data_IF_470112330972
#
_entry.id   IF_470112330972
#
_cell.length_a   1.000
_cell.length_b   1.000
_cell.length_c   1.000
_cell.angle_alpha   90.00
_cell.angle_beta   90.00
_cell.angle_gamma   90.00
#
_symmetry.space_group_name_H-M   'P 1'
#
loop_
_entity.id
_entity.type
_entity.pdbx_description
1 polymer ?
#
# COMPACT_ATOMS: atom_id res chain seq x y z
N UNK A 1 42.37 -5.32 6.54
CA UNK A 1 41.63 -5.31 5.67
C UNK A 1 40.42 -4.83 5.90
N UNK A 2 40.99 -3.32 5.48
CA UNK A 2 39.75 -1.90 5.61
C UNK A 2 38.57 -2.03 4.64
N UNK A 3 37.29 -2.00 4.87
CA UNK A 3 36.17 -2.26 4.11
C UNK A 3 36.08 -1.24 3.35
N UNK A 4 35.99 -0.91 1.87
CA UNK A 4 36.17 -0.01 0.91
C UNK A 4 34.80 1.15 1.19
N UNK A 5 34.84 2.48 1.69
CA UNK A 5 34.21 2.86 2.10
C UNK A 5 32.67 3.75 0.71
N UNK A 6 33.46 2.66 -0.71
CA UNK A 6 32.65 2.87 -1.93
C UNK A 6 31.74 1.21 -1.99
N UNK A 7 32.37 0.59 -1.32
CA UNK A 7 31.81 -0.74 -1.72
C UNK A 7 29.98 -0.59 -1.30
N UNK A 8 29.02 -1.24 -2.35
CA UNK A 8 27.56 -0.73 -2.34
C UNK A 8 27.89 -1.74 -1.27
N UNK A 9 25.92 -1.00 -0.15
CA UNK A 9 26.19 -1.76 0.94
C UNK A 9 25.56 -3.54 0.50
N UNK A 10 25.62 -3.65 -0.46
CA UNK A 10 24.85 -5.05 -1.26
C UNK A 10 26.01 -5.74 -2.17
N UNK A 11 26.18 -7.14 -1.98
CA UNK A 11 26.85 -7.55 -2.55
C UNK A 11 27.34 -7.45 -4.46
N UNK A 12 25.82 -6.76 -5.08
CA UNK A 12 25.87 -6.76 -6.54
C UNK A 12 25.51 -5.96 -6.92
N UNK A 13 25.93 -5.45 -8.23
CA UNK A 13 25.64 -4.32 -9.18
C UNK A 13 24.11 -4.36 -9.10
N UNK A 14 23.26 -2.62 -9.21
CA UNK A 14 22.24 -2.36 -9.46
C UNK A 14 21.07 -3.17 -10.04
N UNK A 15 21.79 -3.31 -11.24
CA UNK A 15 21.55 -4.05 -12.71
C UNK A 15 20.80 -5.32 -12.42
N UNK A 16 21.67 -5.89 -11.29
CA UNK A 16 21.33 -7.38 -11.01
C UNK A 16 19.78 -7.27 -10.13
N UNK A 17 20.25 -6.65 -9.43
CA UNK A 17 19.20 -6.53 -7.52
C UNK A 17 18.06 -6.42 -8.17
N UNK A 18 17.72 -5.37 -9.11
CA UNK A 18 16.52 -4.46 -9.14
C UNK A 18 15.64 -5.29 -9.56
N UNK A 19 15.74 -6.30 -10.97
CA UNK A 19 15.01 -6.79 -11.59
C UNK A 19 14.68 -8.10 -10.44
N UNK A 20 15.31 -8.28 -9.94
CA UNK A 20 15.04 -9.57 -8.48
C UNK A 20 13.92 -8.74 -7.54
N UNK A 21 14.34 -7.71 -7.28
CA UNK A 21 12.91 -6.89 -6.33
C UNK A 21 11.94 -6.69 -7.07
N UNK A 22 12.08 -6.38 -8.47
CA UNK A 22 10.77 -6.40 -8.97
C UNK A 22 9.62 -7.93 -8.84
N UNK A 23 10.56 -8.50 -9.24
CA UNK A 23 10.10 -10.25 -9.26
C UNK A 23 9.61 -10.36 -7.94
N UNK A 24 10.11 -10.21 -6.66
CA UNK A 24 9.49 -10.37 -5.22
C UNK A 24 8.11 -9.53 -5.13
N UNK A 25 8.61 -8.13 -5.84
CA UNK A 25 7.39 -7.12 -5.58
C UNK A 25 6.15 -7.92 -5.88
N UNK A 26 5.71 -7.86 -7.31
CA UNK A 26 5.12 -8.74 -7.83
C UNK A 26 4.55 -9.90 -7.58
N UNK A 27 5.41 -10.90 -7.14
CA UNK A 27 4.51 -11.84 -6.07
C UNK A 27 3.84 -11.67 -5.11
N UNK A 28 4.69 -10.44 -4.20
CA UNK A 28 3.83 -10.01 -2.89
C UNK A 28 2.41 -9.10 -3.03
N UNK A 29 2.48 -8.49 -4.23
CA UNK A 29 0.95 -7.48 -4.95
C UNK A 29 0.63 -9.31 -5.48
N UNK A 30 0.47 -9.83 -6.04
CA UNK A 30 -0.38 -10.65 -6.52
C UNK A 30 -0.70 -11.77 -5.01
N UNK A 31 -0.23 -11.74 -4.39
CA UNK A 31 -0.77 -12.28 -3.09
C UNK A 31 -1.41 -11.61 -1.96
N UNK A 32 -1.55 -10.32 -2.38
CA UNK A 32 -1.73 -9.06 -1.84
C UNK A 32 -3.94 -8.77 -1.67
N UNK A 33 -3.49 -9.23 -3.78
CA UNK A 33 -4.67 -8.86 -3.89
C UNK A 33 -4.74 -7.49 -4.90
N UNK A 34 -6.14 -7.66 -5.53
CA UNK A 34 -6.48 -6.12 -6.21
C UNK A 34 -6.28 -4.66 -5.44
N UNK A 35 -6.78 -5.02 -4.26
CA UNK A 35 -7.15 -3.96 -3.50
C UNK A 35 -6.19 -2.83 -2.81
N UNK A 36 -4.70 -3.62 -3.10
CA UNK A 36 -4.01 -2.17 -2.62
C UNK A 36 -3.74 -1.02 -3.33
N UNK A 37 -3.91 -1.00 -4.63
CA UNK A 37 -3.84 0.44 -5.13
C UNK A 37 -2.34 0.55 -5.61
N UNK A 38 -1.18 -0.32 -5.22
CA UNK A 38 -0.08 -0.22 -5.67
C UNK A 38 0.77 -1.18 -6.75
N UNK A 39 1.29 -0.20 -7.78
CA UNK A 39 1.81 -1.05 -8.68
C UNK A 39 3.23 -1.63 -8.14
N UNK A 40 3.59 -2.61 -8.76
CA UNK A 40 4.98 -2.93 -8.30
C UNK A 40 6.33 -2.36 -8.38
N UNK A 41 6.35 -1.26 -9.24
CA UNK A 41 7.57 -0.23 -9.21
C UNK A 41 7.44 0.92 -8.21
N UNK A 42 6.64 0.96 -7.37
CA UNK A 42 6.17 1.85 -6.62
C UNK A 42 6.33 1.27 -5.33
N UNK A 43 5.80 -0.16 -4.84
CA UNK A 43 6.56 -1.25 -4.28
C UNK A 43 7.48 -0.98 -3.87
N UNK A 44 8.71 -1.87 -5.43
CA UNK A 44 10.27 -1.14 -4.97
C UNK A 44 10.61 -0.37 -4.38
N UNK A 45 10.22 1.39 -4.76
CA UNK A 45 10.78 2.32 -4.43
C UNK A 45 10.25 2.79 -2.95
N UNK A 46 9.30 2.53 -2.49
CA UNK A 46 9.05 2.68 -1.52
C UNK A 46 9.72 2.17 -0.38
N UNK A 47 9.95 0.56 -0.67
CA UNK A 47 11.17 -0.21 0.00
C UNK A 47 11.71 -0.35 0.16
N UNK A 48 12.53 0.74 -0.93
CA UNK A 48 13.49 0.46 -1.04
C UNK A 48 14.33 2.34 -0.53
N UNK A 49 14.10 3.14 -0.02
CA UNK A 49 13.52 4.30 0.44
C UNK A 49 13.85 3.38 2.38
N UNK A 50 12.75 2.75 2.53
CA UNK A 50 12.58 1.76 3.89
C UNK A 50 13.66 1.25 4.01
N UNK A 51 14.59 0.96 3.25
CA UNK A 51 15.77 -0.06 3.11
C UNK A 51 17.07 0.61 3.32
N UNK A 52 16.98 1.95 2.60
CA UNK A 52 18.13 3.04 2.39
C UNK A 52 18.48 3.69 3.59
N UNK A 53 17.14 3.77 4.71
CA UNK A 53 17.51 4.32 5.97
C UNK A 53 18.00 3.41 7.22
N UNK A 54 18.03 1.81 6.74
CA UNK A 54 18.13 0.79 7.54
C UNK A 54 19.73 0.30 6.88
N UNK A 55 19.97 0.72 5.42
CA UNK A 55 21.13 -0.16 4.72
C UNK A 55 22.33 0.32 5.54
N UNK A 56 22.47 1.36 6.21
CA UNK A 56 23.55 2.03 6.53
C UNK A 56 24.13 1.64 7.84
N UNK A 57 23.35 0.50 8.35
CA UNK A 57 23.30 0.21 10.00
C UNK A 57 23.37 -1.08 9.77
N UNK A 58 23.27 -2.13 8.60
CA UNK A 58 23.30 -3.56 8.44
C UNK A 58 24.44 -3.72 7.44
N UNK A 59 25.09 -5.05 8.30
CA UNK A 59 26.08 -5.51 6.74
C UNK A 59 25.22 -7.04 6.56
N UNK A 60 24.66 -7.34 5.37
CA UNK A 60 24.19 -8.72 5.21
C UNK A 60 24.80 -9.35 5.00
N UNK A 61 24.90 -10.61 5.56
CA UNK A 61 25.91 -12.02 5.37
C UNK A 61 26.07 -12.65 3.79
N UNK A 62 24.64 -12.29 2.87
CA UNK A 62 24.40 -12.88 1.60
C UNK A 62 23.49 -12.50 0.79
N UNK A 63 23.44 -12.58 -0.43
CA UNK A 63 22.14 -11.91 -1.29
C UNK A 63 20.82 -12.24 -1.14
N UNK A 64 20.97 -13.77 -0.48
CA UNK A 64 19.49 -14.71 0.26
C UNK A 64 19.26 -13.70 1.11
N UNK A 65 20.41 -13.38 2.65
CA UNK A 65 19.62 -12.76 3.33
C UNK A 65 18.95 -11.14 2.84
N UNK A 66 19.55 -10.29 2.03
CA UNK A 66 19.11 -9.34 1.82
C UNK A 66 17.74 -9.19 1.06
N UNK A 67 17.64 -10.41 0.23
CA UNK A 67 16.35 -10.75 -0.62
C UNK A 67 15.09 -11.00 0.36
N UNK A 68 15.76 -11.91 1.72
CA UNK A 68 14.50 -12.03 2.27
C UNK A 68 13.60 -10.44 3.27
N UNK A 69 15.10 -10.14 3.66
CA UNK A 69 14.78 -8.50 4.44
C UNK A 69 14.14 -7.74 3.62
N UNK A 70 14.56 -7.45 2.32
CA UNK A 70 13.52 -6.77 1.40
C UNK A 70 11.91 -6.94 1.03
N UNK A 71 11.98 -8.40 1.23
CA UNK A 71 10.88 -8.87 0.79
C UNK A 71 9.86 -8.76 2.24
N UNK A 72 10.50 -8.43 3.22
CA UNK A 72 9.62 -8.93 4.37
C UNK A 72 9.44 -7.18 4.78
N UNK A 73 9.93 -6.21 4.42
CA UNK A 73 10.17 -4.36 4.08
C UNK A 73 8.81 -4.44 3.15
N UNK A 74 8.98 -5.09 1.90
CA UNK A 74 8.18 -4.84 1.12
C UNK A 74 6.40 -5.46 1.71
N UNK A 75 6.26 -6.04 2.81
CA UNK A 75 5.19 -6.89 3.11
C UNK A 75 4.59 -5.73 4.13
N UNK A 76 5.62 -5.46 4.85
CA UNK A 76 5.38 -4.15 5.74
C UNK A 76 4.64 -3.35 5.27
N UNK A 77 5.64 -2.51 4.02
CA UNK A 77 4.58 -1.45 3.30
C UNK A 77 3.23 -1.98 2.64
N UNK A 78 2.69 -3.19 2.30
CA UNK A 78 2.03 -3.67 1.51
C UNK A 78 0.61 -3.73 3.07
N UNK A 79 1.60 -4.06 4.18
CA UNK A 79 0.14 -4.21 5.34
C UNK A 79 -0.23 -2.40 6.26
N UNK A 80 0.49 -1.81 5.80
CA UNK A 80 0.37 -0.47 6.32
C UNK A 80 -0.55 0.64 5.19
N UNK A 81 -0.25 0.17 3.77
CA UNK A 81 -1.07 0.65 3.06
C UNK A 81 -2.90 0.31 3.33
N UNK A 82 -2.65 -1.24 3.22
CA UNK A 82 -4.03 -1.82 3.52
C UNK A 82 -4.84 -1.66 4.33
N UNK A 83 -4.41 -1.22 5.77
CA UNK A 83 -4.43 -0.69 7.26
C UNK A 83 -4.55 1.06 6.99
N UNK A 84 -3.90 1.73 6.57
CA UNK A 84 -4.40 3.16 6.03
C UNK A 84 -5.32 3.55 5.15
N UNK A 85 -6.23 2.18 4.17
CA UNK A 85 -7.42 2.17 3.67
C UNK A 85 -8.33 1.86 3.95
N UNK A 86 -7.99 0.86 5.09
CA UNK A 86 -8.96 0.43 6.03
C UNK A 86 -9.41 1.24 6.75
N UNK A 87 -8.74 2.12 7.51
CA UNK A 87 -8.86 3.74 8.56
C UNK A 87 -10.01 4.62 7.97
N UNK A 88 -8.93 4.80 6.86
CA UNK A 88 -10.17 6.09 5.59
C UNK A 88 -11.33 5.42 5.47
N UNK A 89 -11.50 4.08 5.16
CA UNK A 89 -12.97 3.35 4.52
C UNK A 89 -13.85 3.30 6.09
N UNK A 90 -13.37 3.41 7.50
CA UNK A 90 -14.31 2.79 8.42
C UNK A 90 -13.59 4.67 9.39
N UNK A 91 -13.91 5.55 8.57
CA UNK A 91 -14.41 7.38 8.50
C UNK A 91 -13.19 7.74 9.11
N UNK A 92 -12.08 7.32 9.03
CA UNK A 92 -10.50 7.98 9.03
C UNK A 92 -10.16 9.06 10.32
N UNK A 93 -10.48 8.39 11.39
CA UNK A 93 -10.50 9.02 12.77
C UNK A 93 -11.51 9.83 12.72
N UNK A 94 -12.67 10.37 12.21
CA UNK A 94 -14.08 11.31 12.75
C UNK A 94 -14.44 10.71 13.29
N UNK A 95 -14.45 11.94 14.32
CA UNK A 95 -15.84 10.92 15.69
C UNK A 95 -16.92 10.27 15.59
N UNK A 96 -16.82 9.65 16.25
CA UNK A 96 -18.08 8.16 16.37
C UNK A 96 -19.49 9.46 16.42
N UNK A 97 -20.05 9.09 15.31
CA UNK A 97 -21.78 9.71 15.55
C UNK A 97 -22.63 8.91 15.59
N UNK A 98 -23.51 9.10 17.20
CA UNK A 98 -24.24 7.77 17.16
C UNK A 98 -25.26 8.20 16.12
N UNK A 99 -25.87 7.19 15.84
CA UNK A 99 -26.99 7.47 14.54
C UNK A 99 -28.16 7.58 15.59
N UNK A 100 -28.59 8.41 15.04
CA UNK A 100 -29.94 8.72 15.84
C UNK A 100 -31.15 8.09 14.96
N UNK A 101 -32.26 7.38 15.15
CA UNK A 101 -32.89 6.91 14.23
C UNK A 101 -34.23 8.21 13.82
N UNK A 102 -34.03 9.14 14.51
CA UNK A 102 -34.76 10.65 14.34
C UNK A 102 -34.39 11.17 12.97
N UNK A 103 -32.78 11.10 13.21
CA UNK A 103 -32.13 11.64 12.10
C UNK A 103 -32.45 10.78 10.44
N UNK A 104 -32.08 9.96 11.11
CA UNK A 104 -32.38 8.70 10.11
C UNK A 104 -34.02 8.66 9.29
N UNK A 105 -35.28 8.92 10.23
CA UNK A 105 -36.02 9.76 9.84
C UNK A 105 -36.48 10.79 9.05
N UNK A 106 -36.15 11.89 9.64
CA UNK A 106 -35.62 12.94 8.78
C UNK A 106 -35.24 13.12 7.80
N UNK A 107 -34.11 12.25 7.24
CA UNK A 107 -33.32 12.16 6.07
C UNK A 107 -34.19 11.03 5.21
N UNK A 108 -35.20 9.78 5.32
CA UNK A 108 -36.33 9.09 4.30
C UNK A 108 -37.22 10.04 4.15
N UNK A 109 -37.72 10.91 5.47
CA UNK A 109 -38.74 11.45 5.11
C UNK A 109 -38.63 13.36 3.94
N UNK A 110 -37.66 13.22 3.84
CA UNK A 110 -37.34 14.55 3.06
C UNK A 110 -36.89 13.78 1.52
N UNK A 111 -36.95 12.65 1.26
CA UNK A 111 -37.55 11.93 0.10
C UNK A 111 -36.35 12.15 -1.35
N UNK A 112 -35.46 13.19 -0.76
CA UNK A 112 -34.24 13.80 -1.61
C UNK A 112 -33.17 12.93 -2.02
N UNK A 113 -32.76 12.23 -1.06
CA UNK A 113 -31.68 10.78 -1.28
C UNK A 113 -31.83 9.79 -2.37
N UNK A 114 -33.08 9.16 -2.50
CA UNK A 114 -33.35 7.92 -3.30
C UNK A 114 -33.64 8.21 -4.25
N UNK A 115 -34.42 9.57 -4.74
CA UNK A 115 -35.24 9.94 -5.85
C UNK A 115 -34.16 10.88 -6.53
N UNK A 116 -32.79 11.25 -5.92
CA UNK A 116 -31.85 11.79 -7.07
C UNK A 116 -30.74 10.29 -7.36
N UNK A 117 -30.47 9.25 -6.42
CA UNK A 117 -29.95 8.31 -6.78
C UNK A 117 -30.42 7.44 -7.91
N UNK A 118 -32.07 7.62 -8.26
CA UNK A 118 -32.43 6.80 -9.02
C UNK A 118 -32.87 7.49 -10.38
N UNK A 119 -32.64 8.97 -10.00
CA UNK A 119 -32.15 9.97 -11.47
C UNK A 119 -30.99 9.60 -12.41
N UNK A 120 -30.17 9.79 -11.18
CA UNK A 120 -28.76 9.53 -11.51
C UNK A 120 -28.57 8.52 -12.33
N UNK A 121 -28.96 7.29 -12.24
CA UNK A 121 -29.18 5.92 -12.52
C UNK A 121 -29.92 5.56 -13.95
N UNK A 122 -30.72 6.65 -13.69
CA UNK A 122 -31.83 6.62 -15.16
C UNK A 122 -31.05 7.53 -16.28
N UNK A 123 -30.22 8.28 -16.18
CA UNK A 123 -29.62 9.64 -16.93
C UNK A 123 -28.30 8.86 -17.23
N UNK A 124 -27.72 7.92 -16.95
CA UNK A 124 -26.60 7.62 -17.18
C UNK A 124 -26.69 5.56 -18.10
N UNK A 125 -27.90 5.24 -18.07
CA UNK A 125 -28.81 4.53 -18.40
C UNK A 125 -29.44 4.97 -20.18
N UNK A 126 -29.76 5.85 -20.06
CA UNK A 126 -30.40 6.90 -21.07
C UNK A 126 -29.01 7.29 -22.03
N UNK A 127 -28.24 7.60 -22.32
CA UNK A 127 -26.56 7.65 -22.92
C UNK A 127 -26.49 6.45 -23.88
#
# INVERSE_FOLDING_TARGET
MAADPNAPPFPEAWDNVYPELKKIARARLFAAGSGVGLNTTALVHESYLRLADRVGQLSFASSGHFYAYAAQVMRSVIVDLVREHQAERRGGGAAPVTLDTAVAQAVSANGAGSDEALQVDQALTAL
#
